data_IF_177682157791
#
_entry.id   IF_177682157791
#
_cell.length_a   1.000
_cell.length_b   1.000
_cell.length_c   1.000
_cell.angle_alpha   90.00
_cell.angle_beta   90.00
_cell.angle_gamma   90.00
#
_symmetry.space_group_name_H-M   'P 1'
#
loop_
_entity.id
_entity.type
_entity.pdbx_description
1 polymer ?
#
# COMPACT_ATOMS: atom_id res chain seq x y z
N UNK A 1 -2.86 -13.87 -12.15
CA UNK A 1 -4.37 -13.87 -11.58
C UNK A 1 -4.40 -12.75 -10.75
N UNK A 2 -4.90 -11.50 -11.06
CA UNK A 2 -4.39 -10.57 -9.51
C UNK A 2 -4.68 -10.95 -7.94
N UNK A 3 -4.17 -11.16 -7.33
CA UNK A 3 -4.67 -11.07 -5.90
C UNK A 3 -5.29 -10.04 -5.58
N UNK A 4 -6.28 -10.32 -4.99
CA UNK A 4 -7.06 -9.01 -4.35
C UNK A 4 -6.61 -8.56 -3.11
N UNK A 5 -6.14 -7.17 -3.36
CA UNK A 5 -5.56 -6.78 -2.54
C UNK A 5 -6.26 -5.75 -1.51
N UNK A 6 -6.01 -5.94 -0.19
CA UNK A 6 -6.88 -5.22 0.58
C UNK A 6 -6.42 -3.74 0.29
N UNK A 7 -5.64 -3.08 -0.32
CA UNK A 7 -5.40 -1.65 -0.40
C UNK A 7 -4.60 -1.22 -1.60
N UNK A 8 -4.90 -0.20 -2.35
CA UNK A 8 -3.75 0.08 -3.44
C UNK A 8 -3.39 1.41 -2.69
N UNK A 9 -2.02 1.93 -2.47
CA UNK A 9 -1.22 3.19 -2.22
C UNK A 9 -0.89 4.20 -3.56
N UNK A 10 -1.51 5.45 -3.77
CA UNK A 10 -0.87 6.21 -4.91
C UNK A 10 -0.14 7.33 -4.37
N UNK A 11 1.30 7.58 -4.42
CA UNK A 11 2.46 7.67 -4.44
C UNK A 11 3.08 7.44 -3.62
N UNK A 12 4.56 7.20 -3.75
CA UNK A 12 5.47 6.93 -2.45
C UNK A 12 6.42 7.82 -1.84
N UNK A 13 5.94 8.87 -1.76
CA UNK A 13 5.98 10.22 -0.67
C UNK A 13 6.11 9.61 0.51
N UNK A 14 6.88 10.38 1.25
CA UNK A 14 6.88 10.15 2.90
C UNK A 14 5.60 9.52 3.54
N UNK A 15 4.10 9.97 3.28
CA UNK A 15 2.88 10.17 3.50
C UNK A 15 2.50 8.25 2.86
N UNK A 16 2.87 8.61 1.64
CA UNK A 16 2.44 7.14 1.21
C UNK A 16 2.67 6.14 1.30
N UNK A 17 4.37 5.93 1.78
CA UNK A 17 4.95 4.94 2.31
C UNK A 17 4.60 4.51 3.78
N UNK A 18 4.34 5.41 4.87
CA UNK A 18 3.93 5.62 6.30
C UNK A 18 2.56 4.78 5.77
N UNK A 19 1.51 5.48 4.94
CA UNK A 19 -0.06 4.33 5.29
C UNK A 19 0.24 3.21 4.55
N UNK A 20 1.19 2.60 3.66
CA UNK A 20 1.16 1.39 2.83
C UNK A 20 2.09 0.60 4.02
N UNK A 21 3.17 1.22 4.80
CA UNK A 21 3.60 0.57 5.98
C UNK A 21 2.83 0.20 6.81
N UNK A 22 1.65 1.05 7.90
CA UNK A 22 1.29 0.90 8.81
C UNK A 22 0.06 -0.03 8.37
N UNK A 23 -0.23 -0.19 7.07
CA UNK A 23 -1.63 -1.39 7.07
C UNK A 23 -0.92 -2.94 6.73
N UNK A 24 0.53 -2.33 6.05
CA UNK A 24 0.97 -4.14 5.57
C UNK A 24 1.41 -4.53 7.14
N UNK A 25 1.77 -3.63 8.36
CA UNK A 25 1.68 -3.99 9.40
C UNK A 25 0.63 -4.73 10.32
N UNK A 26 -0.91 -4.09 9.92
CA UNK A 26 -2.04 -4.37 10.67
C UNK A 26 -2.62 -6.06 10.09
N UNK A 27 -1.52 -6.50 8.71
CA UNK A 27 -1.65 -7.38 8.29
C UNK A 27 -2.68 -7.19 6.49
N UNK A 28 -2.85 -6.06 6.12
CA UNK A 28 -3.42 -6.29 4.69
C UNK A 28 -2.27 -5.90 3.95
N UNK A 29 -2.74 -6.81 2.93
CA UNK A 29 -2.24 -6.65 1.34
C UNK A 29 -2.22 -5.54 0.48
N UNK A 30 -1.14 -4.79 0.74
CA UNK A 30 -1.03 -3.56 -0.59
C UNK A 30 0.20 -3.08 -1.60
N UNK A 31 -0.71 -2.60 -2.18
CA UNK A 31 0.32 -2.30 -3.75
C UNK A 31 0.46 -0.50 -3.59
N UNK A 32 1.68 0.11 -3.70
CA UNK A 32 1.88 1.11 -4.31
C UNK A 32 2.48 1.35 -5.41
N UNK A 33 1.81 2.24 -5.93
CA UNK A 33 2.09 3.11 -7.06
C UNK A 33 2.58 4.27 -7.47
N UNK A 34 3.62 4.67 -8.21
CA UNK A 34 4.27 6.23 -8.01
C UNK A 34 4.01 6.60 -9.43
N UNK A 35 4.13 7.97 -9.81
CA UNK A 35 3.85 8.31 -11.66
C UNK A 35 5.56 7.76 -12.19
#
# INVERSE_FOLDING_TARGET
>A
MPSMLDAVVVGAGPNGLTAAAELARRGFSVEVHEA
#
